data_IF_025140090903
#
_entry.id   IF_025140090903
#
_cell.length_a   1.000
_cell.length_b   1.000
_cell.length_c   1.000
_cell.angle_alpha   90.00
_cell.angle_beta   90.00
_cell.angle_gamma   90.00
#
_symmetry.space_group_name_H-M   'P 1'
#
loop_
_entity.id
_entity.type
_entity.pdbx_description
1 polymer ?
#
# COMPACT_ATOMS: atom_id res chain seq x y z
N UNK A 1 1.87 -14.12 16.99
CA UNK A 1 0.88 -13.92 15.74
C UNK A 1 1.18 -12.59 14.30
N UNK A 2 2.26 -12.91 13.50
CA UNK A 2 2.50 -11.75 12.34
C UNK A 2 1.36 -11.90 11.95
N UNK A 3 1.25 -9.88 11.74
CA UNK A 3 0.10 -9.72 11.12
C UNK A 3 1.02 -8.77 9.98
N UNK A 4 1.69 -9.40 8.46
CA UNK A 4 1.80 -9.01 7.65
C UNK A 4 1.14 -8.40 6.43
N UNK A 5 1.61 -7.41 5.91
CA UNK A 5 1.12 -6.77 4.93
C UNK A 5 0.99 -7.51 3.63
N UNK A 6 -0.10 -7.83 3.50
CA UNK A 6 -1.09 -8.73 1.99
C UNK A 6 -1.60 -8.37 0.96
N UNK A 7 -2.19 -7.26 1.47
CA UNK A 7 -3.21 -6.66 0.31
C UNK A 7 -2.08 -5.22 0.12
N UNK A 8 -2.76 -4.98 -1.24
CA UNK A 8 -2.15 -4.16 -2.41
C UNK A 8 -3.25 -3.83 -3.60
N UNK A 9 -3.51 -2.57 -3.81
CA UNK A 9 -4.79 -2.13 -4.90
C UNK A 9 -4.00 -0.79 -5.61
N UNK A 10 -4.36 -0.35 -6.64
CA UNK A 10 -3.88 0.61 -7.81
C UNK A 10 -5.19 1.60 -7.33
N UNK A 11 -4.95 2.68 -7.10
CA UNK A 11 -6.08 3.87 -7.41
C UNK A 11 -5.60 4.17 -8.34
N UNK A 12 -6.51 4.49 -9.75
CA UNK A 12 -5.94 5.01 -11.13
C UNK A 12 -6.47 6.93 -11.06
N UNK A 13 -7.60 7.16 -9.96
CA UNK A 13 -7.70 8.63 -9.58
C UNK A 13 -6.85 9.19 -9.05
N UNK A 14 -6.23 8.71 -8.50
CA UNK A 14 -5.18 9.87 -7.72
C UNK A 14 -4.43 8.99 -7.41
N UNK A 15 -3.59 8.18 -8.31
CA UNK A 15 -2.00 7.69 -8.90
C UNK A 15 -1.23 7.04 -7.56
N UNK A 16 -1.77 5.98 -7.09
CA UNK A 16 -1.83 5.88 -5.59
C UNK A 16 -2.06 4.73 -5.41
N UNK A 17 -1.18 3.89 -4.42
CA UNK A 17 -1.81 2.47 -3.91
C UNK A 17 -1.81 2.08 -2.50
N UNK A 18 -3.27 1.60 -2.22
CA UNK A 18 -3.69 1.22 -1.09
C UNK A 18 -3.27 -0.12 -0.60
N UNK A 19 -2.82 -0.33 0.54
CA UNK A 19 -1.93 -1.14 1.12
C UNK A 19 -2.40 -1.11 2.40
N UNK A 20 -2.43 -2.53 2.90
CA UNK A 20 -3.29 -3.10 4.08
C UNK A 20 -2.72 -5.04 4.50
N UNK A 21 -3.13 -4.92 5.26
CA UNK A 21 -2.61 -6.70 6.16
C UNK A 21 -3.64 -7.55 6.77
N UNK A 22 -3.31 -8.49 7.24
CA UNK A 22 -4.74 -9.20 8.02
C UNK A 22 -4.55 -8.71 9.21
N UNK A 23 -5.73 -8.06 9.77
CA UNK A 23 -5.95 -7.65 10.86
C UNK A 23 -5.72 -6.31 11.28
N UNK A 24 -5.10 -5.41 10.83
CA UNK A 24 -4.56 -4.19 10.34
C UNK A 24 -5.95 -3.28 10.55
N UNK A 25 -5.71 -2.30 11.53
CA UNK A 25 -6.88 -1.28 11.83
C UNK A 25 -6.95 -0.08 10.85
N UNK A 26 -6.24 -0.20 9.97
CA UNK A 26 -6.05 0.95 8.67
C UNK A 26 -5.37 0.58 7.63
N UNK A 27 -6.09 1.03 6.46
CA UNK A 27 -5.48 1.48 4.94
C UNK A 27 -5.04 2.40 5.20
N UNK A 28 -3.47 2.22 4.67
CA UNK A 28 -2.55 3.41 3.93
C UNK A 28 -2.85 3.76 2.62
N UNK A 29 -2.89 5.01 1.96
CA UNK A 29 -2.80 5.28 0.90
C UNK A 29 -1.68 5.94 0.55
N UNK A 30 -0.67 5.73 -0.03
CA UNK A 30 0.97 5.68 -0.54
C UNK A 30 1.33 6.20 -2.20
N UNK A 31 2.04 6.83 -1.85
CA UNK A 31 2.64 7.11 -3.17
C UNK A 31 4.45 6.70 -3.24
N UNK A 32 4.60 6.14 -4.47
CA UNK A 32 5.74 5.93 -4.61
C UNK A 32 7.10 6.86 -5.03
N UNK A 33 8.12 7.15 -4.29
CA UNK A 33 8.94 8.12 -5.13
C UNK A 33 9.43 7.62 -6.26
N UNK A 34 9.38 8.35 -7.10
CA UNK A 34 9.93 8.84 -8.72
C UNK A 34 11.14 8.49 -8.73
N UNK A 35 12.15 8.48 -7.95
CA UNK A 35 13.23 7.61 -7.69
C UNK A 35 13.50 7.23 -7.04
N UNK A 36 13.53 5.42 -7.58
CA UNK A 36 14.51 4.72 -7.15
C UNK A 36 14.01 3.28 -8.82
N UNK A 37 14.50 3.01 -9.42
CA UNK A 37 15.16 2.16 -10.00
C UNK A 37 16.81 1.76 -9.56
N UNK A 38 16.60 0.87 -8.61
CA UNK A 38 18.47 0.00 -8.62
C UNK A 38 17.99 -1.56 -9.03
#
# INVERSE_FOLDING_TARGET
FDSPANGIAYDEENDSLLVTGKYWPYIFRIKLPQDKQI
#
